data_IF_166612421531
#
_entry.id   IF_166612421531
#
_cell.length_a   1.000
_cell.length_b   1.000
_cell.length_c   1.000
_cell.angle_alpha   90.00
_cell.angle_beta   90.00
_cell.angle_gamma   90.00
#
_symmetry.space_group_name_H-M   'P 1'
#
loop_
_entity.id
_entity.type
_entity.pdbx_description
1 polymer ?
#
# COMPACT_ATOMS: atom_id res chain seq x y z
N UNK A 1 -14.54 0.26 18.45
CA UNK A 1 -15.75 1.17 18.35
C UNK A 1 -15.91 0.82 17.11
N UNK A 2 -14.88 0.81 16.05
CA UNK A 2 -14.99 0.28 14.27
C UNK A 2 -16.03 -0.94 14.43
N UNK A 3 -15.96 -1.79 14.83
CA UNK A 3 -16.76 -3.06 14.36
C UNK A 3 -18.38 -3.02 15.35
N UNK A 4 -18.12 -1.33 16.20
CA UNK A 4 -19.64 -1.76 16.32
C UNK A 4 -20.55 -0.26 15.55
N UNK A 5 -20.06 0.34 14.36
CA UNK A 5 -20.47 1.14 13.75
C UNK A 5 -20.61 0.59 12.13
N UNK A 6 -19.59 -0.19 12.12
CA UNK A 6 -19.29 -1.13 10.70
C UNK A 6 -20.11 -2.47 10.58
N UNK A 7 -21.32 -3.42 10.64
CA UNK A 7 -21.42 -4.50 10.85
C UNK A 7 -20.79 -5.68 9.84
N UNK A 8 -20.85 -4.69 8.52
CA UNK A 8 -20.63 -5.79 7.54
C UNK A 8 -19.72 -5.18 6.64
N UNK A 9 -18.18 -5.57 6.60
CA UNK A 9 -17.21 -5.42 6.12
C UNK A 9 -16.07 -6.84 5.64
N UNK A 10 -15.31 -6.34 4.59
CA UNK A 10 -14.55 -7.28 3.94
C UNK A 10 -12.57 -6.43 5.02
N UNK A 11 -11.75 -7.37 4.94
CA UNK A 11 -10.61 -7.09 4.97
C UNK A 11 -9.72 -7.58 3.93
N UNK A 12 -8.93 -6.87 3.01
CA UNK A 12 -8.00 -6.81 1.81
C UNK A 12 -6.76 -6.63 2.26
N UNK A 13 -5.54 -7.52 2.46
CA UNK A 13 -4.18 -7.56 2.87
C UNK A 13 -3.78 -7.69 1.43
N UNK A 14 -3.04 -6.45 0.96
CA UNK A 14 -2.55 -6.31 -0.24
C UNK A 14 -0.83 -6.79 0.68
N UNK A 15 -1.04 -8.26 -0.22
CA UNK A 15 1.19 -8.62 0.64
C UNK A 15 1.98 -8.24 -0.38
N UNK A 16 3.17 -7.94 0.03
CA UNK A 16 4.37 -7.58 -1.26
C UNK A 16 5.92 -7.92 -0.14
N UNK A 17 6.67 -8.98 -0.83
CA UNK A 17 7.87 -9.13 0.19
C UNK A 17 8.37 -7.70 0.84
N UNK A 18 9.15 -7.44 1.82
CA UNK A 18 9.52 -6.49 1.98
C UNK A 18 10.96 -6.47 1.37
N UNK A 19 11.60 -6.62 0.56
CA UNK A 19 12.34 -6.49 -0.64
C UNK A 19 12.07 -5.26 -1.45
N UNK A 20 10.71 -5.84 -2.04
CA UNK A 20 10.02 -5.24 -3.31
C UNK A 20 9.77 -3.78 -2.68
N UNK A 21 8.72 -4.05 -1.21
CA UNK A 21 7.61 -2.87 -0.45
C UNK A 21 9.31 -1.70 -0.21
N UNK A 22 10.30 -2.12 -0.03
CA UNK A 22 11.33 -1.32 0.48
C UNK A 22 12.16 -0.87 -1.16
N UNK A 23 12.06 -1.21 -2.30
CA UNK A 23 12.51 -0.69 -3.49
C UNK A 23 11.43 0.05 -4.09
N UNK A 24 10.09 -0.22 -3.91
CA UNK A 24 9.21 0.80 -4.33
C UNK A 24 8.43 1.98 -3.64
N UNK A 25 9.16 1.90 -2.30
CA UNK A 25 9.23 3.31 -1.48
C UNK A 25 10.26 3.74 -1.56
N UNK A 26 11.55 3.42 -1.29
CA UNK A 26 12.84 4.20 -1.84
C UNK A 26 13.04 5.24 -2.76
N UNK A 27 11.86 4.82 -4.26
CA UNK A 27 12.07 5.98 -5.05
C UNK A 27 11.08 6.49 -5.36
N UNK A 28 10.19 6.74 -4.72
CA UNK A 28 8.72 7.16 -4.49
C UNK A 28 9.20 8.68 -4.44
N UNK A 29 9.07 9.63 -6.03
CA UNK A 29 8.69 11.04 -5.99
C UNK A 29 7.01 11.52 -5.36
N UNK A 30 6.94 12.65 -5.55
CA UNK A 30 6.07 12.95 -4.93
C UNK A 30 5.58 14.36 -5.53
N UNK A 31 4.54 14.91 -5.97
CA UNK A 31 4.20 16.61 -5.90
C UNK A 31 3.83 16.92 -4.58
N UNK A 32 4.79 18.15 -4.46
CA UNK A 32 4.67 18.69 -2.76
C UNK A 32 3.29 19.56 -2.77
N UNK A 33 2.47 19.58 -3.77
CA UNK A 33 1.38 20.68 -3.81
C UNK A 33 0.00 19.78 -4.08
N UNK A 34 -0.12 18.33 -4.88
CA UNK A 34 -1.34 17.32 -5.09
C UNK A 34 -0.92 16.65 -4.17
N UNK A 35 0.07 16.03 -4.23
CA UNK A 35 0.13 14.90 -2.82
C UNK A 35 0.14 13.80 -3.95
N UNK A 36 0.73 13.84 -5.73
CA UNK A 36 0.17 12.53 -6.50
C UNK A 36 2.05 12.40 -6.29
N UNK A 37 2.08 11.01 -6.73
CA UNK A 37 3.16 9.76 -6.19
C UNK A 37 2.95 9.31 -7.41
N UNK A 38 4.65 9.50 -7.76
CA UNK A 38 5.32 8.72 -8.78
C UNK A 38 6.17 8.12 -8.91
N UNK A 39 6.01 6.84 -9.38
CA UNK A 39 6.74 5.39 -9.27
C UNK A 39 8.19 5.89 -9.38
N UNK A 40 9.15 4.80 -8.95
CA UNK A 40 10.56 4.99 -9.55
C UNK A 40 11.00 4.85 -10.84
N UNK A 41 10.14 4.08 -11.95
CA UNK A 41 10.10 4.63 -13.34
C UNK A 41 9.81 6.08 -14.05
N UNK A 42 9.44 6.53 -13.29
CA UNK A 42 9.27 7.99 -14.09
C UNK A 42 10.57 8.85 -13.83
N UNK A 43 11.12 9.25 -15.00
CA UNK A 43 12.44 9.81 -14.78
C UNK A 43 12.44 10.90 -14.50
N UNK A 44 11.03 11.80 -14.95
CA UNK A 44 11.14 13.15 -15.34
C UNK A 44 11.41 13.89 -13.36
N UNK A 45 11.76 14.93 -13.17
CA UNK A 45 11.43 15.66 -11.44
C UNK A 45 10.66 16.54 -11.71
N UNK A 46 9.46 16.68 -12.77
CA UNK A 46 8.52 17.61 -12.83
C UNK A 46 7.19 16.38 -13.17
N UNK A 47 6.40 17.09 -12.26
CA UNK A 47 4.91 16.83 -12.83
C UNK A 47 4.62 17.32 -14.15
N UNK A 48 3.99 16.31 -15.00
CA UNK A 48 3.67 16.84 -16.08
C UNK A 48 2.40 17.43 -16.49
N UNK A 49 1.62 17.25 -15.15
CA UNK A 49 0.33 18.23 -15.47
C UNK A 49 0.12 19.27 -14.31
N UNK A 50 1.26 20.19 -13.76
CA UNK A 50 1.29 21.01 -13.00
C UNK A 50 2.47 21.77 -13.44
N UNK A 51 4.01 21.28 -13.87
CA UNK A 51 5.16 21.58 -14.33
C UNK A 51 5.45 21.82 -12.65
N UNK A 52 5.15 21.45 -11.07
CA UNK A 52 5.95 21.51 -10.19
C UNK A 52 7.25 20.55 -9.87
N UNK A 53 8.47 20.99 -9.59
CA UNK A 53 9.54 19.98 -9.00
C UNK A 53 8.48 18.85 -8.12
N UNK A 54 9.11 17.49 -8.21
CA UNK A 54 8.81 16.46 -7.57
C UNK A 54 10.14 16.53 -6.41
N UNK A 55 10.06 15.83 -5.21
CA UNK A 55 9.99 15.73 -4.25
C UNK A 55 10.69 14.17 -3.56
N UNK A 56 11.61 14.05 -3.81
CA UNK A 56 11.77 12.84 -2.41
C UNK A 56 11.56 13.20 -1.09
N UNK A 57 10.19 12.37 0.10
CA UNK A 57 10.29 12.54 1.14
C UNK A 57 11.63 11.92 2.00
N UNK A 58 11.47 12.76 3.45
CA UNK A 58 12.18 12.41 4.55
C UNK A 58 12.33 10.64 4.59
N UNK A 59 10.84 10.40 4.75
CA UNK A 59 10.72 8.95 5.02
C UNK A 59 10.46 7.90 4.34
N UNK A 60 11.25 8.31 3.05
CA UNK A 60 11.72 7.44 2.11
C UNK A 60 12.68 6.93 1.72
N UNK A 61 13.78 7.68 2.56
CA UNK A 61 14.89 6.54 2.55
C UNK A 61 15.42 5.82 3.18
N UNK A 62 16.22 4.95 2.60
CA UNK A 62 16.15 3.51 2.77
C UNK A 62 16.02 2.65 4.31
N UNK A 63 17.06 3.00 5.17
CA UNK A 63 16.64 2.74 6.56
C UNK A 63 15.33 2.96 7.44
N UNK A 64 14.96 4.42 6.94
CA UNK A 64 13.42 4.47 7.57
C UNK A 64 12.84 3.90 6.74
N UNK A 65 12.46 3.65 5.80
CA UNK A 65 11.55 2.38 4.93
C UNK A 65 11.55 0.79 5.46
N UNK A 66 12.80 0.56 5.50
CA UNK A 66 13.25 -0.61 6.23
C UNK A 66 12.32 -0.70 7.68
N UNK A 67 12.53 0.12 8.32
CA UNK A 67 11.93 0.63 9.79
C UNK A 67 9.96 0.15 9.48
N UNK A 68 10.06 0.90 8.73
CA UNK A 68 8.47 1.64 8.88
C UNK A 68 7.77 -0.39 8.02
N UNK A 69 8.73 -0.23 7.14
CA UNK A 69 7.92 -2.43 6.91
C UNK A 69 8.17 -2.94 7.59
N UNK A 70 9.21 -3.21 8.31
CA UNK A 70 8.95 -4.15 9.80
C UNK A 70 8.23 -3.27 11.07
N UNK A 71 7.46 -2.33 11.27
CA UNK A 71 7.24 -1.80 12.04
C UNK A 71 5.25 -1.97 11.86
N UNK A 72 5.16 -2.31 10.23
CA UNK A 72 3.77 -2.65 9.75
C UNK A 72 3.79 -4.05 9.45
N UNK A 73 4.24 -4.83 9.16
CA UNK A 73 3.95 -6.10 9.39
C UNK A 73 4.28 -6.42 10.91
N UNK A 74 4.43 -5.97 12.10
CA UNK A 74 4.65 -6.07 13.64
C UNK A 74 3.55 -5.83 13.87
N UNK A 75 2.62 -4.75 13.19
CA UNK A 75 1.59 -4.58 13.76
C UNK A 75 0.11 -5.07 13.30
N UNK A 76 0.45 -5.09 12.07
CA UNK A 76 -0.99 -6.07 11.03
C UNK A 76 -0.92 -7.71 11.06
N UNK A 77 0.33 -8.01 10.89
CA UNK A 77 0.11 -9.55 11.29
C UNK A 77 -0.57 -10.14 12.59
N UNK A 78 -0.49 -9.90 13.92
CA UNK A 78 -1.38 -9.95 14.51
C UNK A 78 -2.50 -9.94 14.70
N UNK A 79 -2.87 -8.54 14.35
CA UNK A 79 -4.40 -8.28 13.47
C UNK A 79 -5.09 -9.06 12.63
N UNK A 80 -4.10 -9.08 11.69
CA UNK A 80 -5.00 -10.27 10.66
C UNK A 80 -5.39 -11.89 11.18
N UNK A 81 -4.11 -11.71 12.22
CA UNK A 81 -4.54 -13.61 12.84
C UNK A 81 -5.88 -13.06 14.00
N UNK A 82 -6.54 -12.17 14.72
CA UNK A 82 -6.90 -11.97 15.38
C UNK A 82 -8.24 -11.52 14.29
N UNK A 83 -8.48 -11.36 13.34
CA UNK A 83 -9.67 -11.31 12.09
C UNK A 83 -10.33 -12.65 11.74
N UNK A 84 -8.74 -13.12 11.52
CA UNK A 84 -8.88 -14.71 10.96
C UNK A 84 -9.84 -15.73 11.87
N UNK A 85 -9.81 -15.59 13.86
CA UNK A 85 -9.65 -16.15 14.56
C UNK A 85 -11.47 -15.60 14.68
N UNK A 86 -11.77 -14.02 14.69
CA UNK A 86 -12.87 -13.98 14.82
C UNK A 86 -13.80 -14.16 13.21
N UNK A 87 -13.54 -15.62 12.75
CA UNK A 87 -14.42 -15.49 11.62
C UNK A 87 -14.80 -14.48 10.04
N UNK A 88 -13.43 -13.38 10.41
CA UNK A 88 -13.79 -12.43 9.31
C UNK A 88 -13.41 -13.02 7.93
N UNK A 89 -13.72 -12.61 6.98
CA UNK A 89 -13.66 -12.65 5.92
C UNK A 89 -12.03 -11.77 5.27
N UNK A 90 -10.96 -12.26 5.49
CA UNK A 90 -9.35 -11.78 4.80
C UNK A 90 -9.44 -12.08 3.92
N UNK A 91 -8.89 -11.34 2.58
CA UNK A 91 -8.53 -11.40 1.26
C UNK A 91 -7.43 -11.07 1.06
N UNK A 92 -6.57 -11.69 1.28
CA UNK A 92 -4.78 -11.76 0.62
C UNK A 92 -4.48 -11.69 -0.85
N UNK A 93 -4.39 -10.57 -1.45
CA UNK A 93 -4.15 -9.91 -2.74
C UNK A 93 -2.12 -9.68 -2.85
N UNK A 94 -1.77 -10.65 -3.79
CA UNK A 94 -0.32 -10.68 -4.09
C UNK A 94 -0.46 -9.25 -4.91
N UNK A 95 0.42 -8.17 -4.09
CA UNK A 95 0.86 -6.90 -4.74
C UNK A 95 2.01 -6.54 -5.55
N UNK A 96 2.95 -7.84 -5.83
CA UNK A 96 3.80 -8.01 -6.52
C UNK A 96 3.83 -7.33 -8.08
N UNK A 97 2.45 -7.60 -8.24
CA UNK A 97 1.83 -7.60 -10.13
C UNK A 97 1.68 -6.18 -10.47
N UNK A 98 0.98 -6.18 -11.56
CA UNK A 98 0.72 -4.68 -12.32
C UNK A 98 -0.61 -4.09 -11.27
N UNK A 99 -0.95 -2.93 -11.52
CA UNK A 99 -2.05 -2.11 -11.10
C UNK A 99 -2.89 -2.50 -11.27
N UNK A 100 -3.08 -2.96 -12.95
CA UNK A 100 -4.19 -3.70 -13.23
C UNK A 100 -4.29 -4.89 -12.67
N UNK A 101 -3.81 -5.44 -12.56
CA UNK A 101 -4.12 -7.40 -12.15
C UNK A 101 -4.31 -7.11 -10.71
N UNK A 102 -3.94 -6.22 -10.01
CA UNK A 102 -4.17 -5.94 -8.50
C UNK A 102 -5.86 -5.61 -8.47
N UNK A 103 -5.77 -4.59 -9.03
CA UNK A 103 -7.12 -3.60 -9.17
C UNK A 103 -8.41 -4.63 -9.46
N UNK A 104 -8.22 -5.62 -10.87
CA UNK A 104 -9.02 -6.61 -11.18
C UNK A 104 -9.50 -7.67 -10.45
N UNK A 105 -8.33 -8.34 -9.43
CA UNK A 105 -8.45 -9.03 -8.19
C UNK A 105 -9.28 -8.56 -7.43
N UNK A 106 -9.06 -7.29 -6.60
CA UNK A 106 -10.36 -6.38 -5.81
C UNK A 106 -11.49 -6.22 -6.75
N UNK A 107 -11.82 -6.28 -7.24
CA UNK A 107 -12.73 -5.74 -8.27
C UNK A 107 -14.02 -7.49 -7.98
N UNK A 108 -13.12 -8.34 -8.17
CA UNK A 108 -13.42 -10.04 -8.41
C UNK A 108 -13.79 -10.19 -7.07
N UNK A 109 -13.46 -9.76 -5.95
CA UNK A 109 -13.43 -10.02 -4.67
C UNK A 109 -15.14 -8.77 -3.95
N UNK A 110 -15.25 -7.92 -4.95
CA UNK A 110 -16.55 -7.30 -4.24
C UNK A 110 -17.53 -7.66 -5.12
N UNK A 111 -17.19 -8.13 -6.20
CA UNK A 111 -18.20 -7.86 -6.77
C UNK A 111 -18.71 -9.63 -6.23
N UNK A 112 -17.88 -10.85 -6.05
CA UNK A 112 -18.16 -12.05 -5.39
C UNK A 112 -19.10 -12.40 -3.67
N UNK A 113 -19.27 -11.11 -3.57
CA UNK A 113 -19.66 -10.98 -2.24
C UNK A 113 -21.01 -10.41 -1.91
#
# INVERSE_FOLDING_TARGET
>A
MFDLIVKDYIIIFLDLNKLDAIERLSWRRIDPVTWESFWPEFIQDINPKTGNQLIIRDDDKPEAVSKRVDTFYQNTLPLLALWAAEWKKVYKIDASKTVEEVFSQIENIIESK
#
